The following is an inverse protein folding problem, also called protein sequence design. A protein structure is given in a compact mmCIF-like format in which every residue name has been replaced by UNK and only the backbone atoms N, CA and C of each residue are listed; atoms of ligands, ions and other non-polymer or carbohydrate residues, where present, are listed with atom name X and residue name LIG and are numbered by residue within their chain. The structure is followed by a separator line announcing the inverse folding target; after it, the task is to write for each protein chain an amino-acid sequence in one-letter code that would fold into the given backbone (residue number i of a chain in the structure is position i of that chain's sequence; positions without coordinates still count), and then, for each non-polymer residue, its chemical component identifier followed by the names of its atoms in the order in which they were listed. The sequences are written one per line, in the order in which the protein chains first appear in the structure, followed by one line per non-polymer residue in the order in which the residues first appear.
data_IF_697312504772
#
_entry.id   IF_697312504772
#
_cell.length_a   1.000
_cell.length_b   1.000
_cell.length_c   1.000
_cell.angle_alpha   90.00
_cell.angle_beta   90.00
_cell.angle_gamma   90.00
#
_symmetry.space_group_name_H-M   'P 1'
#
loop_
_entity.id
_entity.type
_entity.pdbx_description
1 polymer ?
#
# COMPACT_ATOMS: atom_id res chain seq x y z
N UNK A 1 0.17 31.25 -3.60
CA UNK A 1 -0.14 29.76 -3.73
C UNK A 1 0.81 29.02 -3.70
N UNK A 2 2.66 29.31 -4.45
CA UNK A 2 3.77 28.40 -4.62
C UNK A 2 4.47 29.05 -2.93
N UNK A 3 4.65 30.29 -3.14
CA UNK A 3 5.18 31.33 -2.10
C UNK A 3 4.40 30.71 -0.54
N UNK A 4 3.13 30.92 -0.38
CA UNK A 4 2.49 30.61 0.43
C UNK A 4 2.60 29.19 1.11
N UNK A 5 2.97 27.82 0.03
CA UNK A 5 2.86 26.36 0.64
C UNK A 5 4.36 26.34 0.90
N UNK A 6 5.85 27.57 -0.17
CA UNK A 6 7.11 27.11 0.73
C UNK A 6 7.10 28.15 1.90
N UNK A 7 6.59 28.87 1.97
CA UNK A 7 6.19 29.56 3.49
C UNK A 7 5.55 28.47 4.66
N UNK A 8 4.58 27.69 4.08
CA UNK A 8 3.92 27.25 5.15
C UNK A 8 4.98 26.26 5.80
N UNK A 9 5.70 25.66 4.42
CA UNK A 9 6.66 24.15 5.13
C UNK A 9 7.77 24.86 5.54
N UNK A 10 8.15 25.96 5.37
CA UNK A 10 8.80 26.64 6.75
C UNK A 10 8.84 26.86 7.71
N UNK A 11 7.53 27.11 8.29
CA UNK A 11 6.96 28.01 9.08
C UNK A 11 5.95 26.18 10.30
N UNK A 12 5.64 25.54 8.99
CA UNK A 12 4.75 24.45 9.86
C UNK A 12 5.27 23.66 10.24
N UNK A 13 5.52 22.92 11.52
CA UNK A 13 5.90 21.59 11.71
C UNK A 13 5.21 20.39 10.79
N UNK A 14 3.67 20.53 11.06
CA UNK A 14 3.03 19.58 10.95
C UNK A 14 2.93 19.32 9.32
N UNK A 15 3.36 20.47 8.51
CA UNK A 15 3.24 20.32 6.95
C UNK A 15 4.42 19.44 6.52
N UNK A 16 5.69 19.91 7.37
CA UNK A 16 6.55 18.89 7.04
C UNK A 16 6.52 17.35 7.16
N UNK A 17 5.85 17.20 8.88
CA UNK A 17 5.79 15.67 9.15
C UNK A 17 4.55 15.60 7.98
N UNK A 18 3.76 15.69 7.16
CA UNK A 18 2.79 15.43 6.40
C UNK A 18 3.61 15.48 5.08
N UNK A 19 4.51 15.55 4.29
CA UNK A 19 5.35 16.13 3.51
C UNK A 19 6.19 14.88 3.50
N UNK A 20 7.07 14.66 4.55
CA UNK A 20 7.85 13.45 4.71
C UNK A 20 7.30 11.73 4.68
N UNK A 21 6.26 12.28 5.08
CA UNK A 21 5.53 11.06 5.42
C UNK A 21 4.30 10.62 3.93
N UNK A 22 4.16 11.36 3.41
CA UNK A 22 3.39 11.23 1.84
C UNK A 22 4.63 10.80 1.21
N UNK A 23 5.82 12.00 1.17
CA UNK A 23 6.89 11.28 -0.12
C UNK A 23 7.09 9.31 0.74
N UNK A 24 7.55 9.38 2.11
CA UNK A 24 8.10 7.90 2.18
C UNK A 24 6.60 6.68 2.26
N UNK A 25 5.82 6.93 2.39
CA UNK A 25 4.76 6.29 1.92
C UNK A 25 4.59 5.75 0.31
N UNK A 26 4.86 7.30 -0.65
CA UNK A 26 4.28 7.16 -2.17
C UNK A 26 5.91 6.28 -2.68
N UNK A 27 6.87 6.59 -2.18
CA UNK A 27 8.00 5.50 -2.53
C UNK A 27 7.91 4.43 -2.15
N UNK A 28 7.61 3.72 -1.22
CA UNK A 28 7.35 2.38 -0.79
C UNK A 28 6.00 2.16 -1.59
N UNK A 29 5.23 2.57 -1.15
CA UNK A 29 3.82 2.29 -1.50
C UNK A 29 3.97 1.77 -3.15
N UNK A 30 4.90 2.50 -3.79
CA UNK A 30 5.12 2.40 -5.63
C UNK A 30 5.98 1.07 -5.60
N UNK A 31 6.87 0.89 -4.92
CA UNK A 31 8.19 -0.34 -4.83
C UNK A 31 7.36 -1.83 -4.73
N UNK A 32 6.30 -1.58 -3.24
CA UNK A 32 5.48 -2.50 -2.84
C UNK A 32 4.69 -2.90 -4.26
N UNK A 33 3.57 -2.24 -4.35
CA UNK A 33 2.82 -1.98 -5.53
C UNK A 33 3.19 -2.96 -6.69
N UNK A 34 4.59 -2.69 -6.99
CA UNK A 34 4.67 -3.20 -8.30
C UNK A 34 4.55 -5.03 -8.65
N UNK A 35 5.32 -5.21 -7.14
CA UNK A 35 4.83 -6.71 -6.87
C UNK A 35 3.49 -7.22 -6.97
N UNK A 36 2.83 -6.56 -6.02
CA UNK A 36 1.63 -6.34 -5.92
C UNK A 36 0.82 -6.93 -7.41
N UNK A 37 0.99 -6.10 -8.54
CA UNK A 37 0.38 -5.81 -9.60
C UNK A 37 0.79 -7.19 -10.59
N UNK A 38 2.24 -7.29 -10.38
CA UNK A 38 2.71 -8.06 -11.10
C UNK A 38 1.82 -9.90 -10.94
N UNK A 39 1.72 -10.03 -9.37
CA UNK A 39 1.26 -11.16 -8.97
C UNK A 39 -0.48 -11.19 -9.16
N UNK A 40 -1.03 -10.41 -9.76
CA UNK A 40 -2.46 -10.32 -10.16
C UNK A 40 -2.95 -10.08 -8.70
N UNK A 41 -3.13 -9.29 -7.69
CA UNK A 41 -3.14 -9.19 -6.23
C UNK A 41 -3.34 -8.07 -6.13
N UNK A 42 -3.77 -6.82 -6.63
CA UNK A 42 -4.38 -5.82 -6.53
C UNK A 42 -5.52 -5.50 -5.55
N UNK A 43 -6.47 -6.26 -5.26
CA UNK A 43 -7.19 -5.98 -4.23
C UNK A 43 -6.40 -6.34 -2.94
N UNK A 44 -5.22 -6.67 -2.76
CA UNK A 44 -4.93 -7.56 -1.36
C UNK A 44 -4.67 -6.48 -0.48
N UNK A 45 -4.31 -5.89 -1.24
CA UNK A 45 -3.70 -4.36 -0.22
C UNK A 45 -4.85 -3.26 0.81
N UNK A 46 -6.31 -3.16 -0.39
CA UNK A 46 -7.01 -2.68 0.02
C UNK A 46 -7.86 -4.01 1.36
N UNK A 47 -7.93 -5.28 0.94
CA UNK A 47 -7.97 -6.36 2.00
C UNK A 47 -7.34 -6.40 3.17
N UNK A 48 -5.86 -6.22 3.33
CA UNK A 48 -5.22 -5.96 4.39
C UNK A 48 -5.84 -5.25 4.97
N UNK A 49 -5.58 -3.65 4.60
CA UNK A 49 -6.01 -2.64 5.54
C UNK A 49 -6.95 -2.19 6.20
N UNK A 50 -8.15 -3.12 5.87
CA UNK A 50 -9.67 -3.59 6.48
C UNK A 50 -9.53 -4.33 7.29
N UNK A 51 -8.62 -5.92 6.99
CA UNK A 51 -8.94 -6.81 7.68
C UNK A 51 -7.74 -6.38 9.33
N UNK A 52 -7.20 -5.18 9.32
CA UNK A 52 -6.17 -5.10 10.29
C UNK A 52 -7.96 -4.43 11.13
N UNK A 53 -8.79 -4.02 11.15
CA UNK A 53 -9.78 -3.13 12.19
C UNK A 53 -10.05 -3.93 13.41
N UNK A 54 -10.42 -5.36 12.84
CA UNK A 54 -10.64 -6.83 14.32
C UNK A 54 -9.19 -6.23 15.45
N UNK A 55 -8.25 -6.34 14.42
CA UNK A 55 -7.02 -6.10 15.30
C UNK A 55 -6.82 -4.88 16.48
N UNK A 56 -7.11 -3.57 15.42
CA UNK A 56 -7.13 -2.44 15.91
C UNK A 56 -8.25 -2.07 17.52
N UNK A 57 -9.80 -3.06 17.28
CA UNK A 57 -10.15 -3.09 18.14
C UNK A 57 -10.25 -3.64 19.17
N UNK A 58 -9.47 -5.05 19.23
CA UNK A 58 -9.09 -5.61 20.22
C UNK A 58 -8.02 -4.87 21.05
N UNK A 59 -7.34 -4.24 20.40
CA UNK A 59 -5.95 -3.27 21.20
C UNK A 59 -6.29 -2.14 21.73
N UNK A 60 -7.26 -1.32 21.29
CA UNK A 60 -8.08 -0.47 21.94
C UNK A 60 -8.69 -1.07 23.10
N UNK A 61 -9.43 -2.42 23.04
CA UNK A 61 -10.06 -2.98 24.23
C UNK A 61 -9.39 -3.48 25.36
N UNK A 62 -7.76 -3.45 24.86
CA UNK A 62 -7.09 -4.18 26.36
C UNK A 62 -6.29 -3.04 26.17
N UNK A 63 -6.11 -1.71 26.41
CA UNK A 63 -5.45 -0.72 26.26
C UNK A 63 -3.85 -1.29 25.75
N UNK A 64 -3.65 -2.05 25.10
CA UNK A 64 -2.25 -2.28 24.28
C UNK A 64 -1.95 -1.40 22.82
N UNK A 65 -0.63 -1.02 22.45
CA UNK A 65 -0.91 -0.83 21.61
C UNK A 65 -1.28 -1.33 20.48
N UNK A 66 -1.85 -0.03 19.42
CA UNK A 66 -2.84 -0.84 18.45
C UNK A 66 -2.11 -1.14 17.00
N UNK A 67 -0.37 -0.77 16.92
CA UNK A 67 -0.07 -1.61 16.36
C UNK A 67 0.09 -3.06 16.38
N UNK A 68 0.16 -3.46 17.54
CA UNK A 68 0.29 -5.27 17.71
C UNK A 68 -0.65 -5.86 17.19
N UNK A 69 -2.27 -5.40 17.34
CA UNK A 69 -3.12 -5.91 17.44
C UNK A 69 -3.17 -5.89 15.05
N UNK A 70 -3.06 -4.79 14.87
CA UNK A 70 -2.90 -4.31 13.80
C UNK A 70 -2.15 -5.21 12.80
N UNK A 71 -0.51 -5.49 12.92
CA UNK A 71 -0.11 -6.28 12.42
C UNK A 71 -0.25 -7.86 12.69
N UNK A 72 -0.68 -8.06 13.60
CA UNK A 72 -1.39 -10.28 14.26
C UNK A 72 -2.47 -9.75 13.09
N UNK A 73 -3.35 -9.23 12.92
CA UNK A 73 -4.46 -9.38 12.31
C UNK A 73 -4.33 -8.91 10.96
N UNK A 74 -3.50 -8.23 10.61
CA UNK A 74 -2.94 -8.24 9.58
C UNK A 74 -2.70 -9.19 8.58
N UNK A 75 -1.43 -10.03 9.39
CA UNK A 75 -0.86 -11.90 9.41
C UNK A 75 -1.64 -12.63 8.60
N UNK A 76 -2.77 -12.60 9.51
CA UNK A 76 -3.66 -13.70 10.17
C UNK A 76 -4.68 -13.73 9.17
N UNK A 77 -5.12 -12.43 8.20
CA UNK A 77 -5.95 -12.12 6.83
C UNK A 77 -4.92 -12.73 5.62
N UNK A 78 -3.54 -12.23 6.04
CA UNK A 78 -2.56 -12.30 4.64
C UNK A 78 -2.75 -13.89 4.56
N UNK A 79 -2.34 -14.68 5.57
CA UNK A 79 -1.78 -16.47 5.57
C UNK A 79 -3.46 -16.96 5.45
N UNK A 80 -4.47 -16.17 6.10
CA UNK A 80 -5.88 -16.69 5.76
C UNK A 80 -6.38 -17.05 3.98
N UNK A 81 -5.83 -15.73 2.99
CA UNK A 81 -6.22 -15.44 1.87
C UNK A 81 -4.94 -16.99 1.42
N UNK A 82 -3.83 -16.76 1.66
CA UNK A 82 -2.99 -17.77 1.10
C UNK A 82 -3.61 -19.12 1.29
N UNK A 83 -3.75 -19.12 2.22
CA UNK A 83 -4.39 -20.23 2.68
C UNK A 83 -6.12 -20.96 1.59
N UNK A 84 -6.77 -19.91 1.50
CA UNK A 84 -8.50 -20.27 0.76
C UNK A 84 -7.81 -20.52 -0.43
N UNK A 85 -6.57 -19.33 -1.46
CA UNK A 85 -5.97 -19.35 -2.10
C UNK A 85 -5.36 -20.58 -2.57
N UNK A 86 -4.87 -21.62 -1.55
CA UNK A 86 -4.32 -22.58 -2.20
C UNK A 86 -5.09 -24.05 -2.62
N UNK A 87 -7.11 -23.69 -2.73
CA UNK A 87 -7.74 -24.11 -3.25
C UNK A 87 -7.68 -24.23 -4.39
N UNK A 88 -6.99 -25.17 -5.35
CA UNK A 88 -7.15 -24.44 -7.05
C UNK A 88 -8.69 -24.16 -7.88
N UNK A 89 -10.01 -24.37 -6.99
CA UNK A 89 -11.03 -24.20 -7.52
C UNK A 89 -11.47 -22.99 -7.32
N UNK A 90 -11.14 -22.09 -6.09
CA UNK A 90 -10.87 -20.56 -5.42
C UNK A 90 -10.48 -19.59 -6.23
N UNK A 91 -10.62 -18.91 -7.11
CA UNK A 91 -9.45 -17.34 -7.78
C UNK A 91 -9.33 -16.36 -6.66
N UNK A 92 -8.33 -16.26 -6.85
CA UNK A 92 -7.94 -15.19 -6.00
C UNK A 92 -8.87 -14.13 -5.50
N UNK A 93 -9.16 -13.49 -5.97
CA UNK A 93 -10.41 -12.18 -6.03
C UNK A 93 -11.23 -12.69 -5.08
N UNK A 94 -11.55 -13.90 -5.33
CA UNK A 94 -12.84 -14.98 -3.97
C UNK A 94 -11.89 -14.93 -2.50
N UNK A 95 -10.77 -15.60 -2.65
CA UNK A 95 -10.19 -15.46 -1.56
C UNK A 95 -10.03 -14.34 -0.89
N UNK A 96 -9.49 -13.51 -1.34
CA UNK A 96 -9.54 -11.82 -0.59
C UNK A 96 -10.49 -11.46 -0.38
N UNK A 97 -11.94 -11.45 -1.78
CA UNK A 97 -13.33 -10.83 -0.83
C UNK A 97 -13.88 -11.20 0.36
N UNK A 98 -13.74 -12.79 -0.09
CA UNK A 98 -14.48 -13.70 1.58
C UNK A 98 -13.56 -13.20 3.26
N UNK A 99 -12.35 -13.09 3.19
CA UNK A 99 -11.42 -12.69 3.90
C UNK A 99 -11.60 -11.19 4.22
N UNK A 100 -11.47 -10.57 3.54
CA UNK A 100 -11.87 -8.86 3.49
C UNK A 100 -13.05 -8.67 4.16
N UNK A 101 -14.42 -9.29 3.65
CA UNK A 101 -15.77 -8.79 4.41
C UNK A 101 -15.64 -9.45 5.27
N UNK A 102 -15.35 -10.45 5.92
CA UNK A 102 -15.49 -11.18 7.22
C UNK A 102 -14.72 -10.69 8.07
N UNK A 103 -13.74 -10.11 7.76
CA UNK A 103 -12.88 -10.08 9.04
C UNK A 103 -12.96 -8.18 8.96
N UNK A 104 -13.86 -7.32 8.04
CA UNK A 104 -14.59 -5.75 8.35
C UNK A 104 -15.63 -6.18 9.21
N UNK A 105 -16.38 -7.24 8.89
CA UNK A 105 -17.65 -7.34 9.50
C UNK A 105 -17.53 -7.36 10.99
N UNK A 106 -16.04 -8.63 11.65
CA UNK A 106 -16.07 -8.58 12.60
C UNK A 106 -15.41 -7.23 13.45
N UNK A 107 -14.31 -6.45 12.47
CA UNK A 107 -13.82 -5.06 13.00
C UNK A 107 -15.07 -4.31 13.83
N UNK A 108 -16.19 -4.22 12.41
CA UNK A 108 -17.19 -3.54 12.89
C UNK A 108 -18.03 -3.74 14.08
N UNK A 109 -18.43 -5.42 14.46
CA UNK A 109 -19.38 -5.50 15.48
C UNK A 109 -18.08 -5.39 16.94
N UNK A 110 -16.64 -5.35 16.58
CA UNK A 110 -16.01 -5.24 18.22
C UNK A 110 -15.71 -3.91 18.18
N UNK A 111 -15.52 -3.21 17.16
CA UNK A 111 -15.75 -1.24 17.36
C UNK A 111 -17.21 -1.09 18.04
N UNK A 112 -18.53 -1.14 17.93
CA UNK A 112 -19.52 -1.10 18.46
C UNK A 112 -19.44 -1.71 19.89
N UNK A 113 -19.13 -2.80 20.33
CA UNK A 113 -18.14 -3.54 21.55
C UNK A 113 -17.33 -2.47 22.34
N UNK A 114 -16.62 -2.18 21.40
CA UNK A 114 -16.15 -0.97 22.13
C UNK A 114 -16.59 0.37 22.56
N UNK A 115 -17.62 0.81 22.55
CA UNK A 115 -18.12 2.34 22.59
C UNK A 115 -17.14 3.18 22.35
N UNK A 116 -16.74 3.24 21.59
CA UNK A 116 -15.36 4.06 20.99
C UNK A 116 -15.31 4.13 19.51
N UNK A 117 -16.74 4.42 19.02
CA UNK A 117 -17.03 4.81 17.63
C UNK A 117 -16.20 6.08 17.00
N UNK A 118 -15.52 6.96 17.69
CA UNK A 118 -15.22 8.45 17.31
C UNK A 118 -13.59 7.95 16.83
N UNK A 119 -13.01 7.65 17.76
CA UNK A 119 -11.86 7.53 17.52
C UNK A 119 -11.22 6.50 16.36
N UNK A 120 -12.16 5.55 16.19
CA UNK A 120 -11.54 4.28 15.29
C UNK A 120 -12.28 5.02 13.78
N UNK A 121 -12.97 5.96 13.28
CA UNK A 121 -13.22 6.54 12.27
C UNK A 121 -11.91 7.61 11.49
N UNK A 122 -11.90 7.91 12.74
CA UNK A 122 -10.58 9.11 12.11
C UNK A 122 -8.94 7.85 11.87
N UNK A 123 -8.87 6.83 12.73
CA UNK A 123 -7.88 5.88 12.14
C UNK A 123 -8.20 5.35 10.64
N UNK A 124 -9.35 5.22 10.97
CA UNK A 124 -9.74 4.66 9.03
C UNK A 124 -9.39 5.34 7.92
N UNK A 125 -10.00 7.10 8.32
CA UNK A 125 -10.09 7.38 7.25
C UNK A 125 -8.63 8.50 7.01
N UNK A 126 -7.85 8.91 8.26
CA UNK A 126 -6.89 9.47 8.47
C UNK A 126 -6.95 10.42 8.33
N UNK A 127 -5.72 11.71 8.69
CA UNK A 127 -5.52 12.83 8.38
C UNK A 127 -4.11 13.26 7.94
N UNK A 128 -3.46 13.20 7.12
CA UNK A 128 -2.25 13.30 6.78
C UNK A 128 -1.57 14.75 7.39
N UNK A 129 -2.43 15.78 7.89
CA UNK A 129 -1.53 16.78 8.12
C UNK A 129 -1.62 16.92 9.88
N UNK A 130 -2.33 15.69 10.11
CA UNK A 130 -2.22 15.47 11.82
C UNK A 130 -1.27 13.97 12.30
N UNK A 131 -0.50 14.19 11.11
CA UNK A 131 0.71 12.81 11.63
C UNK A 131 1.45 13.60 12.67
N UNK A 132 1.73 12.81 14.08
CA UNK A 132 2.72 13.20 14.43
C UNK A 132 4.47 12.44 14.73
N UNK A 133 4.92 13.31 15.20
CA UNK A 133 6.64 13.37 14.91
C UNK A 133 6.76 11.30 15.56
N UNK A 134 6.20 11.08 15.98
CA UNK A 134 6.64 9.46 16.53
C UNK A 134 6.01 8.70 15.31
N UNK A 135 5.26 9.06 14.81
CA UNK A 135 4.41 8.03 13.47
C UNK A 135 5.26 8.37 12.29
N UNK A 136 5.43 9.58 12.08
CA UNK A 136 6.61 10.08 11.00
C UNK A 136 7.41 8.88 10.81
N UNK A 137 8.46 9.14 12.10
CA UNK A 137 9.81 8.28 12.47
C UNK A 137 9.39 6.54 12.40
N UNK A 138 8.42 6.22 12.80
CA UNK A 138 8.18 4.50 12.26
C UNK A 138 7.49 4.29 11.22
N UNK A 139 7.36 5.32 10.62
CA UNK A 139 6.83 5.38 9.04
C UNK A 139 8.37 4.96 8.02
N UNK A 140 9.21 5.98 8.84
CA UNK A 140 10.51 6.05 7.90
C UNK A 140 11.45 5.15 8.26
N UNK A 141 11.41 4.28 9.49
CA UNK A 141 12.16 2.87 10.08
C UNK A 141 11.49 1.50 9.51
N UNK A 142 10.46 1.62 9.32
CA UNK A 142 9.56 0.46 8.48
C UNK A 142 10.13 0.48 7.16
N UNK A 143 9.44 1.90 6.42
CA UNK A 143 10.01 1.92 4.90
C UNK A 143 11.20 1.37 4.41
N UNK A 144 12.28 2.03 5.65
CA UNK A 144 13.83 1.72 5.40
C UNK A 144 14.39 -0.16 5.34
N UNK A 145 13.57 -0.51 6.34
CA UNK A 145 13.17 -2.03 6.49
C UNK A 145 13.11 -2.66 4.99
N UNK A 146 11.58 -2.48 4.73
CA UNK A 146 10.62 -3.05 3.65
C UNK A 146 11.98 -2.73 2.42
N UNK A 147 12.71 -1.52 2.52
CA UNK A 147 12.84 -1.28 0.86
C UNK A 147 14.37 -2.08 0.93
N UNK A 148 15.11 -1.86 1.84
CA UNK A 148 16.00 -2.96 2.37
C UNK A 148 16.09 -4.47 2.27
N UNK A 149 14.86 -5.12 2.48
CA UNK A 149 14.40 -5.72 2.45
C UNK A 149 13.95 -6.39 1.24
N UNK A 150 13.51 -5.56 0.06
CA UNK A 150 13.03 -5.92 -1.15
C UNK A 150 14.69 -6.06 -2.34
N UNK A 151 15.78 -4.94 -1.40
CA UNK A 151 16.67 -4.95 -2.29
C UNK A 151 17.55 -6.39 -2.10
N UNK A 152 17.54 -7.05 -1.48
CA UNK A 152 18.52 -7.78 -0.41
C UNK A 152 17.78 -9.01 -0.81
N UNK A 153 16.34 -8.83 -1.08
CA UNK A 153 15.85 -10.58 -2.08
C UNK A 153 15.26 -10.03 -3.04
N UNK A 154 15.85 -9.12 -3.81
CA UNK A 154 15.32 -8.87 -5.17
C UNK A 154 15.11 -9.59 -6.07
N UNK A 155 16.11 -10.72 -6.51
CA UNK A 155 15.89 -12.09 -7.34
C UNK A 155 15.32 -12.72 -7.38
N UNK A 156 14.92 -13.29 -5.85
CA UNK A 156 14.08 -14.59 -5.83
C UNK A 156 12.55 -14.18 -5.38
N UNK A 157 12.31 -12.59 -4.69
CA UNK A 157 11.16 -11.94 -5.05
C UNK A 157 10.64 -11.59 -6.89
N UNK A 158 11.52 -11.36 -7.89
CA UNK A 158 11.26 -11.30 -9.26
C UNK A 158 11.26 -12.61 -9.72
N UNK A 159 12.12 -13.72 -9.56
CA UNK A 159 12.03 -14.63 -10.21
C UNK A 159 10.37 -15.11 -9.57
N UNK A 160 9.55 -15.51 -8.47
CA UNK A 160 8.46 -16.12 -8.00
C UNK A 160 7.38 -14.91 -8.10
N UNK A 161 7.13 -13.71 -8.87
CA UNK A 161 6.73 -13.17 -8.85
C UNK A 161 6.18 -13.09 -10.82
N UNK A 162 7.32 -13.60 -11.42
CA UNK A 162 7.10 -13.95 -12.97
C UNK A 162 6.91 -15.65 -13.28
N UNK A 163 7.69 -16.62 -12.76
CA UNK A 163 7.42 -17.38 -12.73
C UNK A 163 7.48 -18.71 -11.53
N UNK A 164 6.61 -18.69 -10.90
CA UNK A 164 6.62 -19.64 -9.73
C UNK A 164 7.51 -20.85 -9.50
N UNK A 165 7.31 -21.76 -11.37
CA UNK A 165 7.21 -23.17 -11.18
C UNK A 165 8.78 -23.17 -11.71
N UNK A 166 9.33 -22.02 -12.31
CA UNK A 166 10.89 -22.16 -12.36
C UNK A 166 11.80 -21.48 -11.03
N UNK A 167 11.05 -20.55 -10.50
CA UNK A 167 11.76 -20.18 -9.11
C UNK A 167 11.71 -22.28 -8.31
N UNK A 168 10.47 -22.40 -8.53
CA UNK A 168 10.58 -23.83 -7.53
C UNK A 168 11.53 -24.59 -8.47
N UNK A 169 11.56 -25.33 -9.44
CA UNK A 169 12.87 -25.99 -10.44
C UNK A 169 14.52 -25.33 -9.68
N UNK A 170 14.47 -23.93 -9.91
CA UNK A 170 15.64 -23.44 -9.12
C UNK A 170 15.92 -23.82 -8.05
N UNK A 171 15.36 -24.44 -7.19
CA UNK A 171 15.43 -24.59 -5.57
C UNK A 171 15.31 -23.53 -4.62
N UNK A 172 14.60 -22.49 -5.47
CA UNK A 172 13.88 -21.42 -4.26
C UNK A 172 12.70 -21.55 -3.54
N UNK A 173 12.73 -21.79 -2.31
CA UNK A 173 10.94 -21.30 -1.79
C UNK A 173 10.30 -20.83 -1.93
N UNK A 174 9.30 -21.11 -2.72
CA UNK A 174 8.89 -20.06 -3.46
C UNK A 174 7.07 -19.85 -2.00
N UNK A 175 7.43 -20.59 -1.36
CA UNK A 175 6.30 -20.12 -0.43
C UNK A 175 6.80 -19.12 0.31
N UNK A 176 8.20 -19.52 0.64
CA UNK A 176 8.85 -18.72 1.98
C UNK A 176 8.67 -16.52 1.02
N UNK A 177 8.74 -16.86 -0.27
CA UNK A 177 8.92 -15.48 -0.47
C UNK A 177 7.48 -15.23 -0.67
N UNK A 178 6.65 -15.84 -0.83
CA UNK A 178 5.32 -15.35 -1.10
C UNK A 178 4.68 -14.48 0.54
N UNK A 179 5.04 -15.35 1.77
CA UNK A 179 4.94 -14.91 3.03
C UNK A 179 5.70 -13.24 3.25
N UNK A 180 7.17 -13.48 3.25
CA UNK A 180 7.70 -12.21 2.76
C UNK A 180 7.03 -11.41 2.14
N UNK A 181 6.74 -11.44 1.49
CA UNK A 181 6.12 -10.26 0.40
C UNK A 181 4.65 -9.75 1.29
N UNK A 182 3.91 -11.18 1.31
CA UNK A 182 2.34 -10.37 2.66
C UNK A 182 2.92 -9.81 4.05
N UNK A 183 4.06 -10.15 4.83
CA UNK A 183 4.82 -9.33 5.54
C UNK A 183 5.14 -8.27 5.30
N UNK A 184 6.05 -8.00 4.17
CA UNK A 184 6.54 -6.53 3.90
C UNK A 184 5.03 -5.77 3.36
N UNK A 185 4.04 -6.31 2.57
CA UNK A 185 2.49 -5.71 2.24
C UNK A 185 2.20 -5.19 4.03
N UNK A 186 1.75 -6.11 4.75
CA UNK A 186 1.28 -5.51 6.16
C UNK A 186 1.70 -4.65 6.81
N UNK A 187 3.24 -4.89 6.72
CA UNK A 187 3.92 -3.82 7.62
C UNK A 187 3.72 -2.43 6.53
N UNK A 188 3.85 -2.19 5.74
CA UNK A 188 3.26 -1.05 4.71
C UNK A 188 2.00 -0.48 5.14
N UNK A 189 1.10 -1.87 5.18
CA UNK A 189 -0.24 -1.20 4.92
C UNK A 189 -0.92 -0.91 6.11
N UNK A 190 -0.28 -1.26 7.83
CA UNK A 190 -0.70 -0.85 9.06
C UNK A 190 0.11 0.58 9.23
N UNK A 191 1.42 0.49 8.94
CA UNK A 191 1.97 1.88 8.63
C UNK A 191 1.46 3.07 8.75
N UNK A 192 1.34 3.03 7.29
CA UNK A 192 0.56 4.33 6.13
C UNK A 192 -0.81 4.15 6.51
N UNK A 193 -1.19 3.22 7.45
CA UNK A 193 -3.36 3.16 7.47
C UNK A 193 -2.95 4.63 8.64
N UNK A 194 -2.14 4.07 9.80
CA UNK A 194 -2.09 4.94 10.85
C UNK A 194 -1.49 6.15 10.40
N UNK A 195 -0.93 6.67 9.78
CA UNK A 195 -0.30 8.21 9.23
C UNK A 195 -1.34 8.70 8.46
N UNK A 196 -1.83 8.28 7.42
CA UNK A 196 -2.87 8.96 6.35
C UNK A 196 -4.07 8.39 6.01
N UNK A 197 -4.54 6.88 6.25
CA UNK A 197 -5.38 6.61 6.53
C UNK A 197 -5.87 5.46 5.38
N UNK A 198 -6.74 4.76 5.33
CA UNK A 198 -6.38 3.45 4.31
C UNK A 198 -7.12 3.65 3.02
N UNK A 199 -7.39 4.90 2.44
CA UNK A 199 -8.28 5.19 1.20
C UNK A 199 -6.87 5.64 0.18
N UNK A 200 -5.91 6.58 1.34
CA UNK A 200 -4.66 7.18 0.84
C UNK A 200 -3.34 6.37 0.02
N UNK A 201 -3.26 4.81 1.19
CA UNK A 201 -2.26 4.23 1.26
C UNK A 201 -2.95 3.18 -0.09
N UNK A 202 -3.96 2.76 -0.52
CA UNK A 202 -4.69 2.02 -1.36
C UNK A 202 -4.38 2.06 -3.05
N UNK A 203 -4.24 3.76 -2.88
CA UNK A 203 -4.09 4.52 -3.96
C UNK A 203 -2.36 4.72 -4.51
N UNK A 204 -2.11 4.80 -3.39
CA UNK A 204 -0.26 4.79 -3.38
C UNK A 204 0.45 3.69 -3.92
N UNK A 205 -0.24 2.38 -3.34
CA UNK A 205 0.15 1.46 -3.41
C UNK A 205 0.25 0.78 -4.87
N UNK A 206 -1.17 1.03 -5.36
CA UNK A 206 -1.99 0.69 -6.82
C UNK A 206 -1.50 1.44 -8.16
N UNK A 207 -1.92 2.93 -8.01
CA UNK A 207 -2.24 3.46 -8.90
C UNK A 207 -0.76 3.95 -9.90
N UNK A 208 0.30 4.48 -8.67
CA UNK A 208 1.52 4.73 -8.99
C UNK A 208 2.28 2.94 -9.88
N UNK A 209 2.06 2.28 -9.57
CA UNK A 209 2.89 0.79 -9.76
C UNK A 209 1.74 0.63 -11.39
N UNK A 210 0.78 0.54 -11.18
CA UNK A 210 0.00 0.90 -12.35
C UNK A 210 0.44 1.57 -13.80
N UNK A 211 0.81 3.14 -13.45
CA UNK A 211 1.07 3.59 -13.56
C UNK A 211 2.60 3.26 -14.90
N UNK A 212 3.65 2.76 -13.71
CA UNK A 212 4.70 2.44 -14.17
C UNK A 212 4.71 0.98 -15.07
N UNK A 213 3.70 0.18 -15.23
CA UNK A 213 3.96 -0.75 -15.39
C UNK A 213 3.35 -0.58 -17.30
N UNK A 214 3.07 0.40 -17.21
CA UNK A 214 2.64 0.82 -19.11
C UNK A 214 3.75 1.44 -19.95
N UNK A 215 4.73 1.29 -19.12
CA UNK A 215 6.36 2.07 -19.71
C UNK A 215 7.18 1.01 -19.50
N UNK A 216 7.49 -0.10 -18.35
CA UNK A 216 8.27 -0.34 -17.78
C UNK A 216 8.50 -1.84 -18.60
N UNK A 217 9.98 -1.97 -19.17
CA UNK A 217 10.51 -3.13 -19.94
C UNK A 217 11.00 -4.18 -18.66
N UNK A 218 11.42 -4.14 -17.21
CA UNK A 218 11.86 -4.65 -16.39
C UNK A 218 11.67 -3.82 -15.29
N UNK A 219 11.79 -4.95 -14.03
CA UNK A 219 11.09 -4.69 -12.75
C UNK A 219 11.93 -3.80 -12.08
N UNK A 220 13.26 -3.03 -12.68
CA UNK A 220 14.04 -2.47 -12.44
C UNK A 220 13.23 -0.85 -12.20
N UNK A 221 13.18 -1.18 -13.80
CA UNK A 221 12.80 0.81 -14.19
C UNK A 221 11.30 0.62 -13.93
N UNK A 222 10.09 -0.62 -13.45
CA UNK A 222 9.11 -0.62 -12.68
C UNK A 222 9.15 0.24 -11.60
N UNK A 223 9.27 -0.71 -11.00
CA UNK A 223 10.03 -0.06 -9.14
C UNK A 223 10.59 1.39 -9.50
N UNK A 224 11.14 1.91 -9.96
CA UNK A 224 12.01 3.03 -10.01
C UNK A 224 10.85 4.18 -10.48
N UNK A 225 10.37 3.86 -11.91
CA UNK A 225 9.14 4.53 -12.31
C UNK A 225 7.91 4.91 -10.97
N UNK A 226 7.59 4.41 -10.65
CA UNK A 226 6.22 3.59 -9.76
C UNK A 226 7.07 4.79 -8.79
N UNK A 227 8.02 4.42 -7.69
CA UNK A 227 9.07 4.80 -6.34
C UNK A 227 8.83 6.43 -6.85
N UNK A 228 9.27 7.21 -8.09
CA UNK A 228 9.08 8.48 -8.54
C UNK A 228 7.26 8.99 -8.73
N UNK A 229 6.89 8.49 -9.30
CA UNK A 229 5.30 8.40 -9.68
C UNK A 229 4.38 8.70 -8.37
N UNK A 230 4.72 7.80 -6.95
CA UNK A 230 4.82 7.80 -6.02
C UNK A 230 4.47 9.09 -5.30
N UNK A 231 5.64 9.54 -5.84
CA UNK A 231 6.74 10.48 -4.36
C UNK A 231 6.39 12.14 -5.55
N UNK A 232 5.75 12.23 -6.14
CA UNK A 232 5.39 13.23 -7.23
C UNK A 232 4.07 13.36 -7.27
N UNK A 233 3.22 12.26 -6.88
CA UNK A 233 1.71 12.55 -6.82
C UNK A 233 1.48 12.85 -5.13
N UNK A 234 2.15 12.75 -4.09
CA UNK A 234 2.64 12.77 -2.98
C UNK A 234 2.98 14.27 -2.93
N UNK A 235 3.60 15.22 -3.38
CA UNK A 235 4.15 16.14 -3.43
C UNK A 235 2.96 17.21 -4.06
N UNK A 236 2.32 16.83 -5.35
CA UNK A 236 1.12 17.99 -5.89
C UNK A 236 0.12 17.69 -5.30
N UNK A 237 0.08 16.22 -4.72
CA UNK A 237 -1.31 16.19 -4.21
C UNK A 237 -1.57 17.32 -2.58
N UNK A 238 -0.36 17.15 -1.66
CA UNK A 238 -0.32 17.84 -0.86
C UNK A 238 -0.36 19.18 -1.25
N UNK A 239 0.63 19.87 -2.15
CA UNK A 239 -0.11 21.02 -2.57
C UNK A 239 -1.09 21.65 -2.64
N UNK A 240 -1.93 21.09 -3.62
CA UNK A 240 -3.30 21.20 -3.88
C UNK A 240 -3.86 20.95 -2.82
N UNK A 241 -3.89 20.25 -2.15
CA UNK A 241 -4.42 20.14 -0.76
C UNK A 241 -4.62 21.45 0.20
N UNK A 242 -3.24 21.21 0.51
CA UNK A 242 -3.15 22.76 1.56
C UNK A 242 -3.10 24.14 0.76
N UNK A 243 -3.39 24.25 -0.64
CA UNK A 243 -3.53 25.70 -1.46
C UNK A 243 -4.96 25.81 -1.64
N UNK A 244 -5.84 24.67 -1.48
CA UNK A 244 -7.20 25.07 -1.68
C UNK A 244 -8.07 24.67 -0.47
N UNK A 245 -7.14 24.04 0.75
CA UNK A 245 -7.83 23.85 1.69
C UNK A 245 -8.16 22.95 1.90
N UNK A 246 -8.74 21.87 0.75
CA UNK A 246 -9.55 20.44 1.02
C UNK A 246 -8.45 19.46 1.25
N UNK A 247 -8.80 18.50 1.64
CA UNK A 247 -8.48 17.21 2.17
C UNK A 247 -7.53 17.00 1.23
N UNK A 248 -6.28 16.69 1.74
CA UNK A 248 -4.97 16.37 1.62
C UNK A 248 -4.66 15.05 1.40
N UNK A 249 -5.29 14.01 2.06
CA UNK A 249 -4.98 12.44 1.51
C UNK A 249 -6.00 12.29 -0.38
N UNK A 250 -7.33 12.68 -0.52
CA UNK A 250 -8.00 12.66 -1.00
C UNK A 250 -7.55 13.50 -2.47
N UNK A 251 -6.91 14.56 -1.93
CA UNK A 251 -6.10 15.51 -3.25
C UNK A 251 -4.65 14.39 -4.03
N UNK A 252 -4.20 13.22 -3.11
CA UNK A 252 -3.18 12.44 -3.19
C UNK A 252 -3.81 11.96 -4.44
N UNK A 253 -4.54 10.70 -3.74
CA UNK A 253 -5.55 10.18 -4.69
C UNK A 253 -6.03 10.93 -5.35
N UNK A 254 -6.32 11.64 -6.14
CA UNK A 254 -7.31 12.52 -7.12
C UNK A 254 -5.87 12.53 -8.06
N UNK A 255 -4.71 13.20 -7.65
CA UNK A 255 -3.42 13.66 -8.38
C UNK A 255 -2.82 12.38 -8.75
N UNK A 256 -2.62 11.17 -8.05
CA UNK A 256 -2.33 10.14 -8.59
C UNK A 256 -3.65 8.95 -9.34
N UNK A 257 -4.82 9.16 -9.47
CA UNK A 257 -5.53 8.61 -10.45
C UNK A 257 -5.35 9.84 -12.23
N UNK A 258 -5.59 11.17 -11.87
CA UNK A 258 -4.65 12.00 -12.86
C UNK A 258 -3.41 11.70 -13.85
N UNK A 259 -2.46 11.91 -12.82
CA UNK A 259 -1.52 10.72 -13.41
C UNK A 259 -1.51 9.57 -14.39
N UNK A 260 -2.35 8.88 -13.87
CA UNK A 260 -2.74 7.29 -14.36
C UNK A 260 -3.23 7.79 -15.70
N UNK A 261 -4.57 8.63 -15.91
CA UNK A 261 -5.34 8.84 -16.71
C UNK A 261 -4.60 9.32 -17.89
N UNK A 262 -3.44 10.00 -17.78
CA UNK A 262 -2.77 11.01 -18.79
C UNK A 262 -1.94 10.14 -19.32
N UNK A 263 -1.36 9.04 -18.17
CA UNK A 263 -0.08 8.18 -18.57
C UNK A 263 -0.73 7.14 -19.60
N UNK A 264 -2.07 6.48 -19.05
CA UNK A 264 -2.79 5.45 -20.01
C UNK A 264 -3.14 6.24 -21.39
N UNK A 265 -3.25 7.62 -21.71
CA UNK A 265 -3.38 7.60 -22.92
C UNK A 265 -2.60 8.39 -23.95
N UNK A 266 -1.37 8.76 -23.56
CA UNK A 266 0.15 8.66 -23.56
C UNK A 266 0.72 7.41 -23.71
N UNK A 267 0.27 6.48 -23.35
CA UNK A 267 1.09 5.28 -23.58
C UNK A 267 1.34 5.16 -24.81
N UNK A 268 2.05 4.26 -25.38
CA UNK A 268 2.26 3.47 -26.45
C UNK A 268 1.48 2.56 -26.97
N UNK A 269 0.31 2.18 -26.97
CA UNK A 269 -0.76 0.86 -27.80
C UNK A 269 0.93 -0.44 -28.10
N UNK A 270 1.03 -0.76 -26.97
CA UNK A 270 1.68 -2.28 -27.01
C UNK A 270 0.84 -3.47 -27.76
N UNK A 271 0.71 -2.96 -29.11
CA UNK A 271 0.51 -3.85 -30.48
C UNK A 271 1.14 -5.05 -30.64
N UNK A 272 1.69 -5.23 -30.01
CA UNK A 272 2.54 -6.35 -30.33
C UNK A 272 2.45 -7.84 -29.27
N UNK A 273 2.56 -7.71 -27.82
CA UNK A 273 2.94 -9.27 -27.99
C UNK A 273 1.89 -10.56 -27.29
N UNK A 274 0.98 -10.38 -28.37
CA UNK A 274 0.05 -11.19 -28.28
C UNK A 274 0.13 -12.36 -29.35
N UNK A 275 1.53 -12.47 -29.88
CA UNK A 275 1.44 -13.55 -31.38
C UNK A 275 2.89 -14.68 -31.18
N UNK A 276 3.23 -14.34 -29.43
CA UNK A 276 4.64 -15.40 -29.50
C UNK A 276 4.77 -16.78 -28.85
N UNK A 277 3.04 -16.92 -28.44
CA UNK A 277 2.91 -17.93 -27.77
C UNK A 277 1.39 -18.56 -27.99
N UNK A 278 2.10 -19.41 -29.40
CA UNK A 278 0.75 -20.73 -30.32
C UNK A 278 1.94 -21.27 -31.12
N UNK A 279 2.72 -22.29 -30.48
CA UNK A 279 3.38 -23.28 -31.38
C UNK A 279 4.05 -23.91 -29.51
#
# INVERSE_FOLDING_TARGET
MISEFIDGLLNFHFLQNALITALVIGIVGGAVGCFIILRGMSLMGDAISHAVLPGVAISFILGINFFIGAIIFGLLASTMITYIKSNPIIKSDTAIGITFSSFLALGIILIGVANSSTDLFHILFGNILAVQDMDMWITIIVSLIVLATITIFFRPLLLTSFDPILAKSMGVKVSFYHYLLMVILTLVAVTAMQSVGTILIVALLITPAATAYLYAHSLKTMILLSSGLGALASVLGLFIGYSFNIAAGSSIVLTSALLFLISFFIAPKQSGMKKTCKQ
#
